data_IF_157842892197
#
_entry.id   IF_157842892197
#
_cell.length_a   1.000
_cell.length_b   1.000
_cell.length_c   1.000
_cell.angle_alpha   90.00
_cell.angle_beta   90.00
_cell.angle_gamma   90.00
#
_symmetry.space_group_name_H-M   'P 1'
#
loop_
_entity.id
_entity.type
_entity.pdbx_description
1 polymer ?
#
# COMPACT_ATOMS: atom_id res chain seq x y z
N UNK A 1 20.63 13.20 -21.50
CA UNK A 1 19.05 12.58 -21.22
C UNK A 1 18.92 12.77 -20.28
N UNK A 2 17.52 13.64 -20.25
CA UNK A 2 16.92 13.68 -18.71
C UNK A 2 15.00 13.46 -18.80
N UNK A 3 14.42 13.26 -18.10
CA UNK A 3 13.26 13.02 -17.92
C UNK A 3 11.89 13.54 -17.47
N UNK A 4 11.14 13.79 -18.80
CA UNK A 4 10.08 14.90 -19.13
C UNK A 4 8.85 14.75 -18.68
N UNK A 5 9.04 13.38 -18.07
CA UNK A 5 7.50 13.08 -17.62
C UNK A 5 6.49 14.66 -16.87
N UNK A 6 7.66 14.89 -15.71
CA UNK A 6 6.91 16.41 -15.17
C UNK A 6 7.67 17.68 -15.63
N UNK A 7 8.26 17.92 -16.21
CA UNK A 7 8.53 19.37 -17.08
C UNK A 7 8.08 20.14 -16.37
N UNK A 8 6.64 20.36 -17.20
CA UNK A 8 6.19 21.63 -17.45
C UNK A 8 5.04 21.93 -15.86
N UNK A 9 5.52 21.17 -15.26
CA UNK A 9 4.88 21.09 -13.59
C UNK A 9 6.30 21.89 -12.83
N UNK A 10 5.47 23.26 -12.39
CA UNK A 10 6.31 23.74 -11.36
C UNK A 10 6.24 23.09 -9.99
N UNK A 11 7.70 23.15 -9.36
CA UNK A 11 7.86 22.80 -8.03
C UNK A 11 8.83 21.79 -8.40
N UNK A 12 8.54 20.74 -7.23
CA UNK A 12 8.89 19.54 -6.77
C UNK A 12 7.21 18.68 -6.86
N UNK A 13 7.83 16.85 -6.83
CA UNK A 13 6.79 16.36 -6.90
C UNK A 13 6.80 15.86 -5.49
N UNK A 14 5.66 15.58 -4.53
CA UNK A 14 5.39 14.89 -2.76
C UNK A 14 6.08 13.83 -3.04
N UNK A 15 6.78 13.98 -1.25
CA UNK A 15 7.54 12.59 -1.13
C UNK A 15 6.10 11.29 -0.78
N UNK A 16 6.95 10.38 -1.34
CA UNK A 16 6.22 8.90 -0.62
C UNK A 16 5.81 9.18 1.00
N UNK A 17 6.49 9.42 1.86
CA UNK A 17 6.48 9.90 3.79
C UNK A 17 5.39 10.46 3.66
N UNK A 18 5.03 11.73 2.25
CA UNK A 18 3.93 12.73 2.35
C UNK A 18 2.91 11.98 2.50
N UNK A 19 2.41 11.20 1.20
CA UNK A 19 1.75 10.16 0.72
C UNK A 19 1.44 8.90 1.90
N UNK A 20 2.53 8.75 3.20
CA UNK A 20 2.38 7.70 4.04
C UNK A 20 1.75 8.09 5.50
N UNK A 21 1.91 9.72 5.43
CA UNK A 21 1.39 10.36 6.91
C UNK A 21 -0.51 10.13 5.98
N UNK A 22 -0.45 10.53 4.95
CA UNK A 22 -1.97 10.77 4.23
C UNK A 22 -2.63 9.87 4.44
N UNK A 23 -2.22 8.66 4.08
CA UNK A 23 -2.77 7.42 3.85
C UNK A 23 -3.38 6.66 5.34
N UNK A 24 -1.99 7.22 6.50
CA UNK A 24 -2.38 6.69 8.03
C UNK A 24 -3.98 7.48 8.28
N UNK A 25 -3.67 8.96 8.17
CA UNK A 25 -4.60 9.82 8.76
C UNK A 25 -6.15 9.31 7.85
N UNK A 26 -5.79 8.94 6.79
CA UNK A 26 -7.21 8.99 5.80
C UNK A 26 -7.85 7.45 6.57
N UNK A 27 -7.07 6.11 6.38
CA UNK A 27 -7.96 4.93 6.85
C UNK A 27 -8.14 4.62 8.39
N UNK A 28 -7.37 5.73 8.98
CA UNK A 28 -7.99 6.01 10.60
C UNK A 28 -9.47 6.41 10.78
N UNK A 29 -9.60 7.33 9.86
CA UNK A 29 -10.95 7.81 9.91
C UNK A 29 -11.90 7.14 8.25
N UNK A 30 -11.54 6.08 8.28
CA UNK A 30 -12.57 5.42 7.25
C UNK A 30 -13.41 4.44 8.35
N UNK A 31 -14.65 4.39 7.84
CA UNK A 31 -15.40 2.74 8.66
C UNK A 31 -15.89 1.92 7.80
N UNK A 32 -16.08 0.30 7.84
CA UNK A 32 -15.98 -0.83 7.48
C UNK A 32 -15.01 -0.92 6.57
N UNK A 33 -14.70 -1.77 5.24
CA UNK A 33 -13.93 -1.94 4.66
C UNK A 33 -13.00 -1.20 3.82
N UNK A 34 -12.36 -1.22 3.52
CA UNK A 34 -11.21 -0.09 2.52
C UNK A 34 -10.39 -1.14 1.52
N UNK A 35 -10.57 -0.28 -0.03
CA UNK A 35 -9.85 -0.92 -1.03
C UNK A 35 -8.94 0.12 -1.14
N UNK A 36 -7.80 0.01 -1.85
CA UNK A 36 -6.95 0.81 -2.27
C UNK A 36 -6.62 -0.29 -3.46
N UNK A 37 -6.18 1.18 -4.56
CA UNK A 37 -5.51 0.31 -5.68
C UNK A 37 -4.59 1.39 -6.22
N UNK A 38 -3.69 1.02 -6.55
CA UNK A 38 -2.27 1.46 -7.05
C UNK A 38 -1.34 0.59 -7.89
N UNK A 39 -0.18 1.00 -8.44
CA UNK A 39 0.46 0.29 -9.47
C UNK A 39 1.46 -0.46 -8.53
N UNK A 40 1.44 -2.04 -8.90
CA UNK A 40 1.83 -3.09 -8.63
C UNK A 40 3.39 -2.75 -7.96
N UNK A 41 4.10 -2.23 -8.99
CA UNK A 41 5.29 -1.97 -9.04
C UNK A 41 5.97 -0.83 -8.21
N UNK A 42 4.76 0.35 -7.36
CA UNK A 42 5.18 0.77 -6.69
C UNK A 42 5.15 0.27 -5.65
N UNK A 43 5.96 -0.39 -5.17
CA UNK A 43 6.21 -1.17 -3.73
C UNK A 43 6.53 -0.22 -2.47
N UNK A 44 7.06 0.91 -2.83
CA UNK A 44 6.64 1.81 -1.71
C UNK A 44 5.92 2.30 -1.31
N UNK A 45 4.61 2.41 -2.36
CA UNK A 45 3.25 2.71 -1.83
C UNK A 45 2.38 1.64 -1.27
N UNK A 46 2.86 0.39 -1.81
CA UNK A 46 2.00 -0.89 -1.39
C UNK A 46 2.33 -1.10 0.21
N UNK A 47 3.80 -0.58 0.66
CA UNK A 47 4.36 -0.88 2.07
C UNK A 47 3.80 0.43 2.48
N UNK A 48 3.43 1.76 2.47
CA UNK A 48 3.01 2.61 3.00
C UNK A 48 1.94 1.92 3.51
N UNK A 49 0.68 1.84 2.43
CA UNK A 49 -0.37 1.18 2.47
C UNK A 49 -0.43 0.15 3.96
N UNK A 50 0.67 -0.92 3.45
CA UNK A 50 0.33 -1.86 4.65
C UNK A 50 0.53 -1.00 5.73
N UNK A 51 1.71 -0.52 6.19
CA UNK A 51 2.31 0.11 7.56
C UNK A 51 0.89 1.22 8.00
N UNK A 52 0.45 1.96 6.88
CA UNK A 52 -0.85 2.47 7.59
C UNK A 52 -1.99 1.80 7.90
N UNK A 53 -2.69 0.97 7.30
CA UNK A 53 -3.43 -0.33 7.67
C UNK A 53 -3.41 -1.13 9.29
N UNK A 54 -1.59 -0.84 9.49
CA UNK A 54 -1.65 -1.52 10.64
C UNK A 54 -1.54 -0.87 11.91
N UNK A 55 -1.18 0.40 10.88
CA UNK A 55 -1.82 1.43 12.72
C UNK A 55 -2.75 1.48 12.39
N UNK A 56 -3.49 1.74 11.71
CA UNK A 56 -5.27 1.63 11.67
C UNK A 56 -6.29 0.93 12.60
N UNK A 57 -5.27 -0.40 12.93
CA UNK A 57 -5.81 -1.84 13.26
C UNK A 57 -6.59 -2.57 12.27
N UNK A 58 -6.02 -2.10 11.48
CA UNK A 58 -7.05 -3.46 10.08
C UNK A 58 -6.13 -4.38 9.27
N UNK A 59 -6.46 -5.66 9.19
CA UNK A 59 -5.94 -6.36 8.70
C UNK A 59 -5.92 -5.99 6.92
N UNK A 60 -4.79 -6.51 6.44
CA UNK A 60 -4.38 -6.62 4.80
C UNK A 60 -4.45 -7.33 4.38
N UNK A 61 -5.12 -7.30 2.92
CA UNK A 61 -4.48 -8.71 1.66
C UNK A 61 -4.55 -8.02 0.40
N UNK A 62 -3.32 -8.76 -0.29
CA UNK A 62 -3.30 -8.53 -2.01
C UNK A 62 -4.42 -8.96 -2.67
N UNK A 63 -4.98 -8.23 -3.76
CA UNK A 63 -5.75 -8.41 -4.18
C UNK A 63 -4.92 -8.40 -6.10
N UNK A 64 -5.10 -9.31 -6.76
CA UNK A 64 -4.52 -9.33 -8.12
C UNK A 64 -3.43 -10.16 -8.23
N UNK A 65 -3.12 -10.69 -9.28
CA UNK A 65 -2.18 -11.68 -9.74
C UNK A 65 -0.59 -10.72 -9.61
N UNK A 66 -0.46 -9.31 -10.68
CA UNK A 66 0.21 -9.04 -10.50
C UNK A 66 1.01 -8.18 -9.59
N UNK A 67 -0.30 -8.00 -8.16
CA UNK A 67 0.76 -7.57 -7.27
C UNK A 67 1.02 -8.74 -6.16
N UNK A 68 0.29 -9.43 -6.65
CA UNK A 68 1.15 -10.99 -5.42
C UNK A 68 2.41 -11.34 -6.01
N UNK A 69 2.33 -11.67 -7.54
CA UNK A 69 4.13 -11.56 -8.16
C UNK A 69 4.47 -10.35 -7.61
N UNK A 70 4.41 -9.69 -7.67
CA UNK A 70 5.81 -7.81 -7.51
C UNK A 70 5.90 -8.34 -5.93
N UNK A 71 5.07 -8.53 -5.16
CA UNK A 71 4.81 -8.37 -3.23
C UNK A 71 6.02 -9.77 -3.30
N UNK A 72 5.75 -10.53 -3.75
CA UNK A 72 6.63 -12.28 -3.54
C UNK A 72 7.95 -11.79 -3.66
N UNK A 73 8.26 -11.31 -5.59
CA UNK A 73 9.56 -10.92 -5.97
C UNK A 73 10.16 -10.24 -4.87
N UNK A 74 9.77 -9.37 -4.33
CA UNK A 74 10.03 -7.66 -3.45
C UNK A 74 10.53 -8.61 -2.03
N UNK A 75 10.16 -9.31 -1.58
CA UNK A 75 9.77 -10.30 -0.55
C UNK A 75 10.83 -11.07 -0.26
N UNK A 76 11.47 -11.65 -1.40
CA UNK A 76 12.54 -12.47 -2.36
C UNK A 76 13.98 -11.87 -2.17
N UNK A 77 13.83 -10.59 -2.27
CA UNK A 77 15.02 -9.53 -2.27
C UNK A 77 15.11 -8.68 -0.74
N UNK A 78 14.54 -9.21 -0.02
CA UNK A 78 14.52 -8.33 1.16
C UNK A 78 13.84 -6.71 1.23
N UNK A 79 13.45 -6.57 0.01
CA UNK A 79 12.44 -5.24 -0.46
C UNK A 79 11.20 -4.59 1.01
N UNK A 80 10.58 -5.92 1.18
CA UNK A 80 9.24 -5.83 1.90
C UNK A 80 8.87 -6.96 3.15
N UNK A 81 10.37 -6.59 4.08
CA UNK A 81 10.39 -7.58 5.22
C UNK A 81 9.34 -6.74 6.01
N UNK A 82 9.63 -4.98 6.18
CA UNK A 82 8.84 -4.62 7.11
C UNK A 82 7.39 -4.50 6.31
N UNK A 83 6.33 -4.99 5.46
CA UNK A 83 5.23 -5.42 5.28
C UNK A 83 4.82 -5.85 5.78
N UNK A 84 3.10 -6.01 7.25
CA UNK A 84 2.74 -6.46 7.74
C UNK A 84 2.31 -7.49 6.97
N UNK A 85 2.06 -8.69 8.33
CA UNK A 85 1.21 -10.29 7.81
C UNK A 85 0.24 -9.99 6.76
N UNK A 86 0.10 -10.54 6.01
CA UNK A 86 -1.35 -10.71 4.95
C UNK A 86 -2.33 -11.97 5.58
N UNK A 87 -3.33 -11.59 5.29
CA UNK A 87 -4.57 -12.46 5.15
C UNK A 87 -4.81 -12.87 4.00
N UNK A 88 -4.70 -14.05 3.99
CA UNK A 88 -5.59 -14.81 2.36
C UNK A 88 -6.58 -14.19 1.99
N UNK A 89 -6.78 -13.92 0.66
CA UNK A 89 -7.82 -13.94 0.22
C UNK A 89 -9.13 -14.00 0.70
N UNK A 90 -9.10 -15.54 0.65
CA UNK A 90 -10.02 -16.44 1.16
C UNK A 90 -10.65 -15.82 2.71
N UNK A 91 -9.65 -15.69 3.25
CA UNK A 91 -10.02 -15.88 4.80
C UNK A 91 -10.99 -14.15 5.15
N UNK A 92 -10.57 -13.10 4.07
CA UNK A 92 -11.25 -12.08 4.38
C UNK A 92 -12.67 -11.48 4.29
N UNK A 93 -13.50 -12.70 4.18
CA UNK A 93 -14.78 -12.89 4.40
C UNK A 93 -15.51 -13.05 5.64
N UNK A 94 -14.53 -13.59 6.33
CA UNK A 94 -14.44 -14.33 7.91
C UNK A 94 -13.83 -12.82 9.09
N UNK A 95 -13.54 -12.09 8.53
CA UNK A 95 -12.79 -11.20 9.42
C UNK A 95 -14.05 -9.60 9.14
N UNK A 96 -14.15 -9.02 10.53
CA UNK A 96 -15.34 -7.88 10.75
C UNK A 96 -14.71 -6.96 10.04
N UNK A 97 -15.46 -5.80 8.93
CA UNK A 97 -15.54 -4.94 8.35
C UNK A 97 -15.09 -3.74 9.03
N UNK A 98 -15.25 -3.60 10.42
CA UNK A 98 -14.27 -2.43 11.28
C UNK A 98 -13.19 -3.19 11.91
N UNK A 99 -12.28 -2.21 12.70
CA UNK A 99 -11.07 -2.67 13.25
C UNK A 99 -11.33 -4.06 14.24
#
# INVERSE_FOLDING_TARGET
MGDSTNAPMPGHSGSEGDVARALTKTLSNCQGRVVVSCFASNLARVLAIGRAAQQSGRRISLMGRSMERMVSVARGLGYMDDLPPLVPNHDLGYLPPMK
#
